data_IF_028550228853
#
_entry.id   IF_028550228853
#
_cell.length_a   1.000
_cell.length_b   1.000
_cell.length_c   1.000
_cell.angle_alpha   90.00
_cell.angle_beta   90.00
_cell.angle_gamma   90.00
#
_symmetry.space_group_name_H-M   'P 1'
#
loop_
_entity.id
_entity.type
_entity.pdbx_description
1 polymer ?
#
# COMPACT_ATOMS: atom_id res chain seq x y z
N UNK A 1 10.15 -73.82 -11.49
CA UNK A 1 9.24 -74.61 -10.98
C UNK A 1 8.09 -73.54 -10.66
N UNK A 2 7.21 -72.88 -11.60
CA UNK A 2 5.62 -73.36 -10.50
C UNK A 2 5.05 -72.48 -9.99
N UNK A 3 4.12 -71.25 -10.07
CA UNK A 3 3.10 -71.49 -10.53
C UNK A 3 2.35 -70.08 -10.87
N UNK A 4 1.75 -70.30 -11.55
CA UNK A 4 0.63 -68.92 -11.92
C UNK A 4 -0.85 -69.58 -11.76
N UNK A 5 -1.10 -68.75 -11.33
CA UNK A 5 -3.01 -68.48 -11.20
C UNK A 5 -3.58 -67.58 -11.47
N UNK A 6 -3.84 -66.78 -12.06
CA UNK A 6 -5.06 -65.75 -12.55
C UNK A 6 -6.67 -65.93 -11.27
N UNK A 7 -7.48 -65.37 -11.03
CA UNK A 7 -8.44 -65.26 -10.94
C UNK A 7 -9.04 -63.92 -11.17
N UNK A 8 -10.32 -63.81 -11.80
CA UNK A 8 -10.93 -62.71 -12.43
C UNK A 8 -11.77 -61.92 -11.89
N UNK A 9 -12.41 -60.98 -11.87
CA UNK A 9 -13.46 -60.21 -11.75
C UNK A 9 -14.41 -60.32 -10.43
N UNK A 10 -14.26 -58.67 -10.03
CA UNK A 10 -16.01 -58.61 -9.46
C UNK A 10 -15.96 -57.43 -9.84
N UNK A 11 -17.29 -56.60 -10.86
CA UNK A 11 -17.22 -55.07 -10.30
C UNK A 11 -18.57 -55.42 -9.02
N UNK A 12 -18.17 -54.55 -8.20
CA UNK A 12 -19.43 -54.10 -7.34
C UNK A 12 -18.89 -52.35 -7.18
N UNK A 13 -20.36 -51.90 -7.48
CA UNK A 13 -20.43 -50.65 -7.62
C UNK A 13 -20.56 -50.11 -6.39
N UNK A 14 -19.85 -49.01 -5.91
CA UNK A 14 -19.57 -47.85 -5.33
C UNK A 14 -20.62 -46.64 -5.45
N UNK A 15 -21.60 -46.49 -4.85
CA UNK A 15 -22.72 -45.61 -4.91
C UNK A 15 -21.88 -44.06 -4.22
N UNK A 16 -21.27 -43.33 -4.66
CA UNK A 16 -20.76 -42.07 -4.76
C UNK A 16 -21.85 -41.29 -3.97
N UNK A 17 -22.07 -41.62 -2.63
CA UNK A 17 -22.86 -40.44 -1.57
C UNK A 17 -22.17 -39.35 -1.92
N UNK A 18 -22.18 -38.50 -2.35
CA UNK A 18 -22.02 -36.82 -2.67
C UNK A 18 -22.78 -36.25 -0.84
N UNK A 19 -22.09 -36.05 -0.49
CA UNK A 19 -22.20 -35.55 1.35
C UNK A 19 -21.65 -34.13 0.67
N UNK A 20 -23.16 -33.04 0.74
CA UNK A 20 -23.15 -32.05 0.46
C UNK A 20 -22.63 -30.96 1.78
N UNK A 21 -21.06 -30.71 2.03
CA UNK A 21 -20.61 -29.94 2.83
C UNK A 21 -21.24 -28.62 2.50
N UNK A 22 -22.60 -28.61 3.48
CA UNK A 22 -22.63 -26.63 3.52
C UNK A 22 -21.58 -26.07 3.78
N UNK A 23 -21.35 -25.44 2.78
CA UNK A 23 -20.27 -24.10 2.84
C UNK A 23 -20.96 -23.37 3.74
N UNK A 24 -20.73 -23.03 5.33
CA UNK A 24 -21.20 -22.26 6.13
C UNK A 24 -21.01 -20.77 4.95
N UNK A 25 -22.22 -20.13 4.68
CA UNK A 25 -22.54 -18.95 4.29
C UNK A 25 -21.77 -18.31 5.08
N UNK A 26 -20.50 -17.54 4.83
CA UNK A 26 -20.53 -16.07 5.85
C UNK A 26 -21.41 -15.20 6.04
N UNK A 27 -21.79 -15.40 7.19
CA UNK A 27 -22.47 -14.57 7.92
C UNK A 27 -21.98 -13.14 7.89
N UNK A 28 -22.53 -12.08 6.52
CA UNK A 28 -22.15 -10.70 6.94
C UNK A 28 -21.58 -10.29 8.46
N UNK A 29 -20.33 -10.37 8.50
CA UNK A 29 -19.87 -10.08 9.77
C UNK A 29 -21.02 -8.87 10.05
N UNK A 30 -21.51 -8.89 11.37
CA UNK A 30 -21.90 -7.48 12.01
C UNK A 30 -21.66 -6.44 12.21
N UNK A 31 -21.16 -5.40 11.13
CA UNK A 31 -20.42 -4.60 11.19
C UNK A 31 -20.22 -3.86 12.74
N UNK A 32 -19.70 -4.13 13.90
CA UNK A 32 -19.25 -3.68 15.02
C UNK A 32 -19.23 -2.31 15.07
N UNK A 33 -19.84 -1.55 15.36
CA UNK A 33 -19.58 0.02 16.09
C UNK A 33 -18.62 0.14 16.55
N UNK A 34 -17.25 1.24 16.26
CA UNK A 34 -15.63 1.45 16.95
C UNK A 34 -16.39 1.68 18.56
N UNK A 35 -15.82 0.40 19.32
CA UNK A 35 -16.11 0.79 20.75
C UNK A 35 -15.38 1.56 21.72
N UNK A 36 -16.21 2.56 22.47
CA UNK A 36 -15.19 3.84 22.99
C UNK A 36 -14.64 3.29 24.07
N UNK A 37 -14.27 2.06 24.63
CA UNK A 37 -12.94 1.73 25.19
C UNK A 37 -12.15 1.40 24.57
N UNK A 38 -12.01 0.59 23.49
CA UNK A 38 -11.09 0.49 22.80
C UNK A 38 -10.17 1.79 21.97
N UNK A 39 -11.41 2.65 21.49
CA UNK A 39 -10.28 4.35 20.75
C UNK A 39 -9.97 4.88 22.33
N UNK A 40 -10.29 5.19 23.37
CA UNK A 40 -9.99 5.52 24.66
C UNK A 40 -8.77 5.22 24.96
N UNK A 41 -8.05 3.45 24.84
CA UNK A 41 -6.77 3.02 25.03
C UNK A 41 -6.05 3.53 23.91
N UNK A 42 -6.13 3.66 22.81
CA UNK A 42 -5.79 4.06 21.15
C UNK A 42 -5.00 5.77 21.93
N UNK A 43 -6.22 6.41 21.98
CA UNK A 43 -6.17 7.55 22.47
C UNK A 43 -5.03 8.03 23.43
N UNK A 44 -5.08 7.41 24.12
CA UNK A 44 -3.76 7.63 25.68
C UNK A 44 -2.44 6.57 24.97
N UNK A 45 -2.27 5.46 24.50
CA UNK A 45 -1.37 4.95 23.67
C UNK A 45 -0.50 5.95 22.81
N UNK A 46 -1.42 6.75 22.24
CA UNK A 46 -0.86 7.64 21.22
C UNK A 46 -0.50 9.18 21.71
N UNK A 47 -1.22 9.74 23.26
CA UNK A 47 -0.62 10.40 24.13
C UNK A 47 0.74 10.05 24.87
N UNK A 48 0.75 8.87 25.19
CA UNK A 48 2.02 8.62 26.05
C UNK A 48 3.51 8.61 24.68
N UNK A 49 2.59 8.26 23.73
CA UNK A 49 3.98 8.01 22.37
C UNK A 49 4.67 9.42 22.22
N UNK A 50 3.59 10.55 22.39
CA UNK A 50 3.81 12.12 22.11
C UNK A 50 4.63 12.83 23.24
N UNK A 51 4.21 12.29 24.44
CA UNK A 51 4.30 13.23 25.51
C UNK A 51 5.69 12.53 25.57
N UNK A 52 6.33 11.05 25.79
CA UNK A 52 7.10 10.79 25.67
C UNK A 52 8.52 11.33 25.05
N UNK A 53 8.02 11.78 24.16
CA UNK A 53 8.91 12.30 22.64
C UNK A 53 9.63 14.00 23.17
N UNK A 54 7.95 14.44 24.08
CA UNK A 54 7.96 15.67 24.22
C UNK A 54 8.40 17.15 23.16
N UNK A 55 8.24 16.62 21.49
CA UNK A 55 8.72 17.59 20.52
C UNK A 55 9.85 17.29 20.57
N UNK A 56 11.24 16.34 21.39
CA UNK A 56 12.40 16.11 21.20
C UNK A 56 12.95 15.83 19.47
N UNK A 57 12.33 14.85 18.95
CA UNK A 57 12.97 14.17 17.84
C UNK A 57 12.82 15.09 16.60
N UNK A 58 11.19 15.73 16.63
CA UNK A 58 11.65 16.79 15.33
C UNK A 58 11.54 18.10 15.78
N UNK A 59 11.98 18.69 17.14
CA UNK A 59 11.67 19.95 17.48
C UNK A 59 10.02 20.52 17.24
N UNK A 60 9.11 19.59 17.22
CA UNK A 60 8.15 19.81 17.27
C UNK A 60 7.11 18.82 17.52
N UNK A 61 5.94 19.27 19.03
CA UNK A 61 5.21 17.64 19.64
C UNK A 61 4.52 17.55 18.33
N UNK A 62 4.34 16.14 18.70
CA UNK A 62 3.16 15.13 17.45
C UNK A 62 2.02 14.93 18.54
N UNK A 63 2.31 15.55 19.36
CA UNK A 63 0.69 15.21 20.29
C UNK A 63 -0.60 16.32 19.71
N UNK A 64 -1.47 15.88 19.94
CA UNK A 64 -2.92 16.81 18.84
C UNK A 64 -3.92 15.88 18.52
N UNK A 65 -4.76 16.54 17.92
CA UNK A 65 -6.43 16.22 17.45
C UNK A 65 -6.01 14.82 16.66
N UNK A 66 -6.58 13.34 17.08
CA UNK A 66 -6.71 12.07 16.48
C UNK A 66 -8.41 11.99 16.66
N UNK A 67 -8.48 11.46 15.03
CA UNK A 67 -10.15 10.58 15.09
C UNK A 67 -9.63 9.71 14.26
N UNK A 68 -10.49 8.20 14.86
CA UNK A 68 -10.41 6.81 13.91
C UNK A 68 -11.38 7.33 13.65
N UNK A 69 -11.81 6.76 12.31
CA UNK A 69 -13.10 6.79 11.29
C UNK A 69 -13.25 5.38 11.28
N UNK A 70 -14.30 4.82 10.78
CA UNK A 70 -14.62 3.39 10.21
C UNK A 70 -14.96 3.48 8.81
N UNK A 71 -14.50 2.80 8.21
CA UNK A 71 -14.54 3.24 6.73
C UNK A 71 -15.92 2.64 6.08
N UNK A 72 -16.73 1.50 6.60
CA UNK A 72 -17.92 1.46 5.98
C UNK A 72 -19.47 2.20 6.97
N UNK A 73 -19.35 2.60 8.12
CA UNK A 73 -20.39 3.49 9.08
C UNK A 73 -20.51 4.87 8.56
N UNK A 74 -19.19 4.98 8.44
CA UNK A 74 -18.29 6.65 8.67
C UNK A 74 -18.69 6.87 9.89
N UNK A 75 -18.57 6.24 10.79
CA UNK A 75 -18.51 7.06 12.68
C UNK A 75 -17.16 7.01 12.68
N UNK A 76 -17.48 8.30 13.27
CA UNK A 76 -16.31 8.96 13.71
C UNK A 76 -16.09 8.91 15.42
N UNK A 77 -15.13 8.70 15.97
CA UNK A 77 -14.16 8.75 17.48
C UNK A 77 -13.51 9.67 17.62
N UNK A 78 -13.05 10.38 18.62
CA UNK A 78 -12.24 11.54 18.65
C UNK A 78 -11.48 11.76 19.75
N UNK A 79 -10.72 12.16 20.14
CA UNK A 79 -9.70 12.54 21.76
C UNK A 79 -10.55 13.75 21.74
N UNK A 80 -10.54 14.78 20.97
CA UNK A 80 -11.05 15.82 21.50
C UNK A 80 -12.43 16.55 20.76
N UNK A 81 -12.98 17.82 21.34
CA UNK A 81 -13.87 18.37 20.64
C UNK A 81 -14.14 18.74 19.33
N UNK A 82 -14.25 19.45 18.15
CA UNK A 82 -14.15 20.01 16.79
C UNK A 82 -14.41 21.10 17.01
N UNK A 83 -14.36 21.91 16.03
CA UNK A 83 -14.60 23.76 16.19
C UNK A 83 -16.17 24.28 15.62
N UNK A 84 -16.50 23.49 15.06
CA UNK A 84 -17.78 23.32 14.48
C UNK A 84 -19.54 22.74 15.24
N UNK A 85 -19.21 22.17 16.36
CA UNK A 85 -19.78 20.88 16.79
C UNK A 85 -20.63 20.10 16.14
N UNK A 86 -20.39 19.71 15.68
CA UNK A 86 -20.21 18.02 14.77
C UNK A 86 -20.04 16.99 15.62
N UNK A 87 -19.32 16.74 16.35
CA UNK A 87 -19.16 15.98 17.32
C UNK A 87 -19.64 16.20 18.53
N UNK A 88 -19.82 15.25 19.22
CA UNK A 88 -20.83 15.07 20.92
C UNK A 88 -20.08 14.62 21.60
N UNK A 89 -19.42 14.94 22.84
CA UNK A 89 -18.79 13.65 23.94
C UNK A 89 -19.73 12.87 24.17
N UNK A 90 -19.33 11.76 24.63
CA UNK A 90 -19.98 10.84 25.18
C UNK A 90 -18.60 9.81 25.96
N UNK A 91 -18.63 9.22 27.16
CA UNK A 91 -17.87 8.10 28.20
C UNK A 91 -16.37 9.03 27.50
N UNK A 92 -15.94 9.93 27.14
CA UNK A 92 -14.63 10.87 27.67
C UNK A 92 -13.66 10.85 26.47
N UNK A 93 -15.02 10.51 25.01
CA UNK A 93 -14.61 10.52 23.75
C UNK A 93 -15.32 11.19 23.01
N UNK A 94 -15.14 11.95 21.76
CA UNK A 94 -16.02 12.31 20.92
C UNK A 94 -16.43 12.08 19.64
N UNK A 95 -17.94 11.47 19.49
CA UNK A 95 -18.70 11.34 18.49
C UNK A 95 -19.50 11.59 17.16
N UNK A 96 -18.99 11.13 16.35
CA UNK A 96 -19.67 11.84 15.40
C UNK A 96 -19.99 10.94 14.11
N UNK A 97 -20.46 11.49 12.67
CA UNK A 97 -20.27 11.00 11.22
C UNK A 97 -19.20 11.52 10.66
N UNK A 98 -18.68 11.32 9.87
CA UNK A 98 -17.65 11.62 8.81
C UNK A 98 -18.58 12.66 7.72
N UNK A 99 -18.66 13.39 7.14
CA UNK A 99 -19.68 13.55 5.73
C UNK A 99 -19.14 12.78 4.44
N UNK A 100 -19.60 12.53 3.71
CA UNK A 100 -19.46 11.67 2.49
C UNK A 100 -18.24 12.62 1.70
N UNK A 101 -18.75 13.64 1.59
CA UNK A 101 -17.48 14.19 0.73
C UNK A 101 -16.16 14.52 1.30
N UNK A 102 -16.06 14.02 3.03
CA UNK A 102 -14.55 13.91 3.37
C UNK A 102 -14.15 12.72 2.91
N UNK A 103 -12.54 12.75 2.50
CA UNK A 103 -12.07 11.12 2.17
C UNK A 103 -12.04 10.40 3.14
N UNK A 104 -11.62 9.13 3.46
CA UNK A 104 -11.58 8.56 4.80
C UNK A 104 -9.82 7.49 4.09
N UNK A 105 -9.30 7.70 4.77
CA UNK A 105 -7.68 7.77 4.78
C UNK A 105 -7.31 7.75 5.95
N UNK A 106 -5.84 7.31 6.07
CA UNK A 106 -5.08 7.09 7.44
C UNK A 106 -4.35 8.54 6.57
N UNK A 107 -4.44 9.63 7.11
CA UNK A 107 -3.91 11.29 6.42
C UNK A 107 -4.22 12.06 7.17
N UNK A 108 -3.60 13.23 7.14
CA UNK A 108 -3.72 15.00 8.01
C UNK A 108 -5.65 15.10 7.49
N UNK A 109 -6.50 15.72 8.21
CA UNK A 109 -7.80 15.85 7.38
C UNK A 109 -8.10 17.24 7.73
N UNK A 110 -8.38 18.04 7.14
CA UNK A 110 -9.09 19.10 7.86
C UNK A 110 -10.58 19.11 7.58
N UNK A 111 -11.44 18.98 8.89
CA UNK A 111 -12.62 18.79 9.08
C UNK A 111 -13.20 19.36 10.37
N UNK A 112 -14.07 19.75 10.09
CA UNK A 112 -14.92 20.67 10.95
C UNK A 112 -13.90 21.51 12.00
N UNK A 113 -13.72 22.68 11.39
CA UNK A 113 -12.33 23.37 11.84
C UNK A 113 -11.09 23.00 12.72
N UNK A 114 -10.73 21.77 12.40
CA UNK A 114 -9.47 21.20 12.95
C UNK A 114 -8.62 20.36 12.05
N UNK A 115 -7.19 20.09 12.24
CA UNK A 115 -6.56 19.33 11.47
C UNK A 115 -6.09 18.12 12.17
N UNK A 116 -6.76 17.22 12.16
CA UNK A 116 -7.09 15.70 12.57
C UNK A 116 -5.65 15.28 11.67
N UNK A 117 -5.44 14.66 12.70
CA UNK A 117 -4.64 13.24 12.60
C UNK A 117 -5.81 11.63 12.07
N UNK A 118 -6.33 11.62 11.11
CA UNK A 118 -7.56 10.47 10.81
C UNK A 118 -6.43 9.68 10.56
N UNK A 119 -7.47 8.44 11.10
CA UNK A 119 -6.61 6.87 10.81
C UNK A 119 -8.02 5.87 10.86
N UNK A 120 -7.81 5.25 10.03
CA UNK A 120 -8.74 4.09 9.55
C UNK A 120 -8.98 3.19 10.72
N UNK A 121 -9.99 2.49 11.33
CA UNK A 121 -10.43 1.72 12.34
C UNK A 121 -10.65 0.29 11.78
N UNK A 122 -10.48 -0.49 12.13
CA UNK A 122 -9.56 -0.97 13.35
C UNK A 122 -7.66 -0.53 13.03
N UNK A 123 -7.46 -0.54 14.48
CA UNK A 123 -5.88 -0.41 14.37
C UNK A 123 -5.40 -2.17 14.58
N UNK A 124 -4.46 -1.87 13.77
CA UNK A 124 -3.35 -3.59 14.13
C UNK A 124 -3.75 -4.12 15.13
N UNK A 125 -3.94 -4.88 15.71
CA UNK A 125 -3.59 -5.59 16.81
C UNK A 125 -2.32 -6.12 17.81
N UNK A 126 -1.40 -6.38 17.14
CA UNK A 126 0.23 -5.93 17.47
C UNK A 126 0.40 -4.77 17.72
N UNK A 127 1.17 -4.54 18.96
CA UNK A 127 1.46 -3.43 20.05
C UNK A 127 2.47 -2.80 19.30
N UNK A 128 3.49 -3.28 18.76
CA UNK A 128 4.47 -2.79 17.96
C UNK A 128 3.69 -1.84 16.52
N UNK A 129 3.25 -2.62 15.86
CA UNK A 129 3.09 -1.89 14.45
C UNK A 129 1.28 -0.84 14.75
N UNK A 130 0.91 -0.99 15.65
CA UNK A 130 -0.06 0.17 15.91
C UNK A 130 0.72 0.69 16.42
N UNK A 131 1.53 1.11 17.04
CA UNK A 131 2.56 2.27 17.83
C UNK A 131 3.08 2.89 16.58
N UNK A 132 3.52 1.96 15.72
CA UNK A 132 4.36 2.77 14.61
C UNK A 132 3.45 3.17 13.57
N UNK A 133 2.26 3.10 13.49
CA UNK A 133 1.19 3.38 12.80
C UNK A 133 0.85 4.86 13.39
N UNK A 134 0.45 5.16 15.22
CA UNK A 134 -0.28 6.09 15.17
C UNK A 134 1.17 7.12 15.57
N UNK A 135 2.47 7.03 15.44
CA UNK A 135 3.19 7.73 15.46
C UNK A 135 4.18 8.11 13.85
N UNK A 136 3.69 7.41 13.24
CA UNK A 136 3.88 7.74 11.68
C UNK A 136 2.73 8.72 11.22
N UNK A 137 1.27 8.66 11.33
CA UNK A 137 0.28 9.54 11.27
C UNK A 137 0.15 10.57 12.17
N UNK A 138 0.84 10.51 13.36
CA UNK A 138 1.13 12.04 13.99
C UNK A 138 2.36 12.85 13.46
N UNK A 139 3.13 12.08 13.05
CA UNK A 139 4.13 13.13 12.02
C UNK A 139 3.77 13.38 10.98
N UNK A 140 2.73 13.04 10.24
CA UNK A 140 2.23 13.71 8.23
C UNK A 140 1.62 14.94 9.11
N UNK A 141 0.81 14.93 10.17
CA UNK A 141 0.07 15.94 10.82
C UNK A 141 1.07 17.29 11.29
N UNK A 142 2.23 16.93 11.26
CA UNK A 142 3.37 18.58 11.71
C UNK A 142 4.40 18.12 10.62
N UNK A 143 3.89 17.64 9.94
CA UNK A 143 5.21 17.45 8.85
C UNK A 143 5.66 18.87 8.14
N UNK A 144 4.43 19.39 7.28
CA UNK A 144 4.87 21.09 7.21
C UNK A 144 5.51 21.88 8.04
N UNK A 145 5.66 21.61 9.22
CA UNK A 145 6.72 22.62 10.77
C UNK A 145 7.93 21.94 11.01
N UNK A 146 8.42 20.78 10.26
CA UNK A 146 9.59 19.95 10.13
C UNK A 146 10.41 20.51 9.13
N UNK A 147 11.84 20.57 9.25
CA UNK A 147 12.87 20.21 8.18
C UNK A 147 12.94 19.51 6.54
N UNK A 148 11.31 18.67 6.71
CA UNK A 148 11.50 17.78 5.51
C UNK A 148 10.50 18.20 4.68
N UNK A 149 11.20 18.40 3.12
CA UNK A 149 10.38 19.02 2.19
C UNK A 149 9.33 17.74 2.12
N UNK A 150 7.97 18.23 1.75
CA UNK A 150 7.00 18.24 1.12
C UNK A 150 7.27 17.73 -0.57
N UNK A 151 7.24 16.81 -1.13
CA UNK A 151 7.26 16.71 -2.28
C UNK A 151 6.32 15.92 -3.18
N UNK A 152 6.27 16.36 -3.95
CA UNK A 152 4.72 15.91 -5.25
C UNK A 152 5.10 13.75 -5.43
N UNK A 153 4.37 13.23 -5.01
CA UNK A 153 3.95 12.12 -5.14
C UNK A 153 4.53 11.56 -6.66
N UNK A 154 6.06 10.96 -7.10
CA UNK A 154 6.23 10.16 -8.13
C UNK A 154 6.05 8.89 -8.25
N UNK A 155 5.47 8.31 -9.68
CA UNK A 155 4.90 6.87 -9.68
C UNK A 155 5.83 5.93 -9.44
N UNK A 156 7.28 6.18 -9.87
CA UNK A 156 7.91 4.67 -9.43
C UNK A 156 7.91 3.48 -9.74
N UNK A 157 6.95 3.64 -11.36
CA UNK A 157 6.98 2.59 -12.01
C UNK A 157 8.06 1.37 -12.51
N UNK A 158 9.08 1.93 -12.76
CA UNK A 158 10.38 1.46 -12.20
C UNK A 158 10.63 -0.02 -11.93
N UNK A 159 10.05 -0.01 -9.87
CA UNK A 159 9.87 -0.72 -9.48
C UNK A 159 9.27 -2.18 -9.44
N UNK A 160 8.52 -1.62 -10.38
CA UNK A 160 7.63 -2.88 -10.80
C UNK A 160 8.06 -3.50 -12.03
N UNK A 161 9.06 -3.24 -12.18
CA UNK A 161 9.89 -3.64 -13.34
C UNK A 161 10.76 -4.96 -12.65
N UNK A 162 10.92 -6.31 -14.02
CA UNK A 162 12.05 -7.23 -13.25
C UNK A 162 13.19 -6.70 -12.62
N UNK A 163 13.99 -5.88 -13.23
CA UNK A 163 15.05 -5.17 -12.78
C UNK A 163 14.64 -4.03 -11.47
N UNK A 164 14.03 -3.41 -11.36
CA UNK A 164 13.50 -2.44 -10.52
C UNK A 164 13.46 -3.74 -8.88
N UNK A 165 12.20 -4.29 -9.45
CA UNK A 165 12.55 -4.99 -7.88
C UNK A 165 13.56 -6.36 -7.20
N UNK A 166 14.24 -6.62 -8.67
CA UNK A 166 15.80 -7.76 -8.29
C UNK A 166 16.89 -6.48 -7.54
N UNK A 167 17.00 -6.02 -8.13
CA UNK A 167 17.88 -4.71 -7.49
C UNK A 167 17.39 -3.71 -6.19
N UNK A 168 15.93 -3.77 -6.27
CA UNK A 168 15.46 -3.21 -4.77
C UNK A 168 15.73 -4.89 -3.56
N UNK A 169 15.38 -5.30 -3.84
CA UNK A 169 15.42 -7.11 -2.90
C UNK A 169 16.45 -7.14 -2.72
N UNK A 170 17.54 -7.03 -3.31
CA UNK A 170 19.24 -7.05 -3.25
C UNK A 170 19.39 -6.27 -1.85
N UNK A 171 19.19 -4.48 -2.68
CA UNK A 171 19.24 -4.19 -1.53
C UNK A 171 18.47 -3.74 -0.25
N UNK A 172 17.42 -4.39 0.11
CA UNK A 172 16.83 -4.89 1.23
C UNK A 172 17.66 -6.06 1.82
N UNK A 173 17.63 -7.06 1.25
CA UNK A 173 18.98 -8.15 1.62
C UNK A 173 20.39 -7.79 1.99
N UNK A 174 20.58 -6.74 1.79
CA UNK A 174 22.50 -5.74 2.47
C UNK A 174 21.60 -5.20 3.32
N UNK A 175 20.53 -4.48 3.75
CA UNK A 175 20.50 -3.56 4.54
C UNK A 175 20.09 -4.66 6.09
N UNK A 176 19.48 -5.49 6.00
CA UNK A 176 18.96 -6.77 6.37
C UNK A 176 20.42 -6.81 7.28
N UNK A 177 21.29 -6.87 6.33
CA UNK A 177 22.42 -7.65 6.54
C UNK A 177 23.43 -6.32 7.47
N UNK A 178 23.17 -5.22 6.98
CA UNK A 178 23.60 -3.93 7.54
C UNK A 178 23.14 -3.73 9.20
N UNK A 179 21.73 -4.11 9.44
CA UNK A 179 21.31 -4.05 10.46
C UNK A 179 21.71 -5.20 11.59
N UNK A 180 21.95 -5.86 10.89
CA UNK A 180 22.40 -7.10 11.81
C UNK A 180 23.99 -7.92 12.39
N UNK A 181 24.39 -7.20 11.32
CA UNK A 181 26.09 -6.84 11.92
C UNK A 181 26.33 -6.68 13.02
N UNK A 182 26.99 -7.67 13.27
CA UNK A 182 28.40 -7.34 14.94
C UNK A 182 29.44 -6.87 14.86
N UNK A 183 30.06 -6.85 13.30
CA UNK A 183 31.59 -6.48 13.23
C UNK A 183 31.69 -5.09 12.62
N UNK A 184 32.44 -4.12 12.53
CA UNK A 184 32.35 -3.06 11.58
C UNK A 184 32.32 -3.27 10.16
N UNK A 185 33.62 -3.99 9.95
CA UNK A 185 34.26 -4.48 8.66
C UNK A 185 32.78 -5.04 8.07
N UNK A 186 32.24 -5.96 8.29
CA UNK A 186 30.76 -6.41 8.08
C UNK A 186 30.05 -5.66 8.10
N UNK A 187 29.35 -4.66 8.91
CA UNK A 187 28.46 -3.40 8.59
C UNK A 187 29.06 -2.82 7.29
N UNK A 188 30.19 -2.60 7.29
CA UNK A 188 30.04 -1.50 6.22
C UNK A 188 30.28 -1.72 4.92
N UNK A 189 30.92 -3.58 4.53
CA UNK A 189 30.82 -3.82 3.66
C UNK A 189 29.01 -4.08 3.19
N UNK A 190 28.14 -4.53 4.22
CA UNK A 190 26.89 -4.90 3.77
C UNK A 190 26.32 -3.14 3.54
N UNK A 191 26.59 -2.27 4.01
CA UNK A 191 25.82 -1.13 3.67
C UNK A 191 26.71 -0.47 2.17
N UNK A 192 28.04 -0.82 1.64
CA UNK A 192 28.11 -0.74 0.68
C UNK A 192 27.69 -1.49 -0.59
N UNK A 193 27.06 -2.29 -0.38
CA UNK A 193 26.48 -3.60 -0.48
C UNK A 193 25.03 -2.80 -1.30
N UNK A 194 23.94 -2.67 -0.39
CA UNK A 194 23.01 -1.38 -0.41
C UNK A 194 23.26 -0.15 -1.35
N UNK A 195 24.10 -0.23 -1.31
CA UNK A 195 24.20 1.07 -2.02
C UNK A 195 24.88 1.12 -3.45
N UNK A 196 25.42 0.04 -3.53
CA UNK A 196 25.87 -0.98 -5.30
C UNK A 196 24.68 -0.91 -5.49
N UNK A 197 23.77 -1.78 -5.20
CA UNK A 197 22.50 -2.39 -6.00
C UNK A 197 21.53 -1.17 -5.62
N UNK A 198 21.42 0.06 -5.47
CA UNK A 198 20.63 0.74 -5.21
C UNK A 198 21.07 1.74 -6.64
N UNK A 199 22.37 2.15 -6.82
CA UNK A 199 23.13 3.22 -7.78
C UNK A 199 22.84 2.12 -8.99
N UNK A 200 23.58 0.37 -9.24
CA UNK A 200 22.35 0.25 -10.32
C UNK A 200 21.19 0.25 -11.00
N UNK A 201 20.40 0.93 -9.79
CA UNK A 201 18.97 0.58 -10.04
C UNK A 201 18.77 2.13 -10.55
N UNK A 202 19.53 3.07 -10.09
CA UNK A 202 19.48 4.78 -10.66
C UNK A 202 20.39 4.39 -12.02
N UNK A 203 21.09 3.25 -12.21
CA UNK A 203 21.70 3.58 -13.29
C UNK A 203 20.94 3.32 -15.12
N UNK A 204 20.06 2.49 -14.54
CA UNK A 204 19.17 1.43 -15.05
C UNK A 204 18.23 2.71 -15.86
N UNK A 205 17.36 3.06 -14.37
CA UNK A 205 16.71 4.35 -14.71
C UNK A 205 16.41 5.60 -14.09
N UNK A 206 17.17 6.14 -15.00
CA UNK A 206 17.33 7.57 -14.85
C UNK A 206 16.64 8.53 -14.11
N UNK A 207 15.00 8.72 -14.04
CA UNK A 207 14.33 9.25 -13.27
C UNK A 207 14.52 8.56 -11.66
N UNK A 208 14.64 7.27 -11.46
CA UNK A 208 14.41 6.38 -10.31
C UNK A 208 15.16 7.22 -9.23
N UNK A 209 15.95 7.85 -9.24
CA UNK A 209 16.77 8.76 -7.87
C UNK A 209 16.34 10.00 -7.30
N UNK A 210 15.36 10.68 -8.44
CA UNK A 210 14.25 11.55 -8.17
C UNK A 210 12.99 11.22 -7.70
N UNK A 211 12.12 10.34 -7.95
CA UNK A 211 11.19 9.47 -7.64
C UNK A 211 11.12 9.04 -5.98
N UNK A 212 12.28 7.52 -5.88
CA UNK A 212 12.61 7.44 -5.00
C UNK A 212 12.85 8.40 -4.01
N UNK A 213 13.34 9.42 -3.73
CA UNK A 213 13.62 10.30 -2.69
C UNK A 213 11.96 10.85 -2.04
N UNK A 214 11.63 10.96 -3.59
CA UNK A 214 10.39 11.81 -3.14
C UNK A 214 9.46 11.44 -2.00
N UNK A 215 9.45 9.62 -2.49
CA UNK A 215 8.43 9.14 -1.32
C UNK A 215 9.38 8.63 -0.41
N UNK A 216 10.77 8.76 -0.28
CA UNK A 216 11.19 8.02 0.92
C UNK A 216 11.22 9.52 2.22
N UNK A 217 11.35 10.60 1.72
CA UNK A 217 10.95 11.68 2.35
C UNK A 217 9.50 12.16 2.57
N UNK A 218 8.67 11.35 2.24
CA UNK A 218 7.16 11.62 2.66
C UNK A 218 6.96 10.23 3.62
N UNK A 219 6.98 9.54 2.98
CA UNK A 219 6.52 7.99 3.41
C UNK A 219 7.45 7.35 4.04
N UNK A 220 9.10 7.44 3.82
CA UNK A 220 9.82 6.71 4.59
C UNK A 220 10.06 7.18 5.89
N UNK A 221 10.63 8.95 6.08
CA UNK A 221 10.76 9.55 7.03
C UNK A 221 9.56 9.68 8.27
N UNK A 222 8.34 9.19 7.64
CA UNK A 222 7.16 9.26 8.39
C UNK A 222 7.28 7.66 9.18
N UNK A 223 7.77 6.93 8.27
CA UNK A 223 7.51 5.29 8.87
C UNK A 223 9.05 5.32 9.76
N UNK A 224 9.88 5.87 9.08
CA UNK A 224 10.93 5.67 10.56
C UNK A 224 10.77 6.39 11.83
N UNK A 225 9.93 7.39 11.64
CA UNK A 225 9.48 8.67 13.27
C UNK A 225 8.39 7.48 13.37
N UNK A 226 7.75 6.72 13.10
CA UNK A 226 6.78 5.84 13.87
C UNK A 226 7.76 4.64 14.25
N UNK A 227 8.64 3.91 13.76
CA UNK A 227 9.62 2.87 13.95
C UNK A 227 9.94 3.06 15.38
N UNK A 228 10.84 4.57 15.50
CA UNK A 228 11.41 5.19 16.90
C UNK A 228 10.57 5.40 18.04
N UNK A 229 9.55 6.64 17.27
CA UNK A 229 8.76 6.63 18.70
C UNK A 229 7.61 5.45 19.26
N UNK A 230 7.14 4.59 18.21
CA UNK A 230 6.31 3.55 18.50
C UNK A 230 6.80 2.52 19.11
N UNK A 231 8.38 2.24 19.34
CA UNK A 231 9.10 1.02 19.88
C UNK A 231 9.92 1.88 20.72
N UNK A 232 10.29 1.51 21.96
CA UNK A 232 11.03 2.03 23.35
C UNK A 232 12.57 1.58 23.47
N UNK A 233 12.56 0.72 22.41
CA UNK A 233 14.21 0.13 22.86
C UNK A 233 14.44 -0.28 21.16
N UNK A 234 16.33 0.25 21.57
CA UNK A 234 16.75 0.16 20.32
C UNK A 234 16.12 -1.40 19.54
N UNK A 235 16.90 -2.73 20.29
CA UNK A 235 16.66 -3.67 19.59
C UNK A 235 14.75 -3.66 19.00
N UNK A 236 14.15 -3.31 19.95
CA UNK A 236 12.61 -2.88 19.39
C UNK A 236 12.09 -2.35 17.97
N UNK A 237 12.65 -1.20 17.78
CA UNK A 237 13.32 -0.88 16.59
C UNK A 237 13.99 -1.08 15.52
N UNK A 238 15.03 -1.61 15.77
CA UNK A 238 15.77 -2.93 14.46
C UNK A 238 14.72 -3.87 14.35
N UNK A 239 14.31 -4.57 15.27
CA UNK A 239 13.10 -5.66 14.81
C UNK A 239 11.63 -5.20 13.87
N UNK A 240 11.17 -4.05 14.43
CA UNK A 240 10.19 -3.32 13.40
C UNK A 240 10.83 -3.31 11.58
N UNK A 241 12.11 -2.40 11.69
CA UNK A 241 12.48 -2.12 10.92
C UNK A 241 13.09 -3.96 9.78
N UNK A 242 13.22 -4.42 10.66
CA UNK A 242 13.55 -5.74 9.75
C UNK A 242 11.95 -6.26 9.47
N UNK A 243 11.21 -6.05 10.32
CA UNK A 243 9.61 -6.93 9.58
C UNK A 243 8.73 -5.52 8.74
N UNK A 244 9.61 -4.61 8.67
CA UNK A 244 8.92 -4.03 7.66
C UNK A 244 9.79 -4.72 6.32
N UNK A 245 10.96 -4.55 6.62
CA UNK A 245 11.78 -5.09 5.19
C UNK A 245 11.74 -6.38 4.66
N UNK A 246 11.02 -6.89 5.77
CA UNK A 246 10.67 -8.50 5.53
C UNK A 246 8.82 -8.80 4.80
N UNK A 247 8.02 -7.76 5.47
CA UNK A 247 6.59 -7.58 5.08
C UNK A 247 6.08 -8.00 3.76
N UNK A 248 7.47 -6.42 3.26
CA UNK A 248 6.80 -5.93 1.76
C UNK A 248 7.37 -6.54 0.64
N UNK A 249 8.46 -7.70 1.22
CA UNK A 249 9.19 -8.93 0.31
C UNK A 249 8.27 -9.71 -0.68
N UNK A 250 6.52 -9.99 -0.28
CA UNK A 250 5.31 -10.21 -0.75
C UNK A 250 4.36 -8.88 -1.89
N UNK A 251 4.78 -7.76 -1.84
CA UNK A 251 3.98 -7.33 -2.14
C UNK A 251 3.69 -6.87 -3.86
N UNK A 252 2.44 -6.82 -4.63
CA UNK A 252 1.93 -6.83 -5.82
C UNK A 252 3.04 -5.74 -6.61
N UNK A 253 2.77 -4.52 -5.93
CA UNK A 253 3.62 -3.72 -6.35
C UNK A 253 4.86 -2.74 -5.39
N UNK A 254 5.80 -2.45 -5.69
CA UNK A 254 6.99 -1.60 -5.11
C UNK A 254 6.76 0.07 -5.40
N UNK A 255 5.83 0.17 -5.80
CA UNK A 255 6.00 1.54 -6.18
C UNK A 255 5.27 2.60 -4.80
N UNK A 256 5.17 1.85 -4.08
CA UNK A 256 4.75 3.04 -2.82
C UNK A 256 5.28 2.06 -0.97
N UNK A 257 5.12 0.75 -1.38
CA UNK A 257 5.49 0.33 0.12
C UNK A 257 7.27 0.04 0.00
N UNK A 258 7.65 0.27 -1.03
CA UNK A 258 9.60 0.73 -0.99
C UNK A 258 9.85 1.34 0.26
N UNK A 259 8.84 2.76 0.47
CA UNK A 259 9.70 4.02 1.27
C UNK A 259 9.33 3.27 2.38
N UNK A 260 8.64 2.54 2.74
CA UNK A 260 8.08 1.83 4.17
C UNK A 260 9.46 1.03 5.05
N UNK A 261 10.11 0.21 3.70
CA UNK A 261 10.60 -0.85 4.28
C UNK A 261 12.17 0.11 4.56
N UNK A 262 12.54 1.04 3.50
CA UNK A 262 13.32 1.78 3.00
C UNK A 262 13.80 3.01 3.90
N UNK A 263 12.90 3.55 4.56
CA UNK A 263 12.94 4.98 5.20
C UNK A 263 13.64 4.34 6.63
N UNK A 264 13.11 3.68 7.23
CA UNK A 264 13.37 3.17 9.05
C UNK A 264 15.42 2.34 8.97
N UNK A 265 15.28 1.70 7.46
CA UNK A 265 16.08 0.90 7.39
C UNK A 265 17.44 2.03 7.19
N UNK A 266 17.33 3.26 6.28
CA UNK A 266 18.20 4.27 6.31
C UNK A 266 18.35 5.30 7.76
N UNK A 267 17.11 5.29 8.36
CA UNK A 267 17.10 6.34 9.13
C UNK A 267 18.34 5.52 9.69
N UNK A 268 17.84 4.67 10.83
CA UNK A 268 18.71 3.75 12.18
C UNK A 268 20.19 3.26 11.46
N UNK A 269 20.48 3.05 10.10
CA UNK A 269 21.97 3.56 10.16
C UNK A 269 21.97 4.74 10.02
N UNK A 270 21.81 5.91 9.78
CA UNK A 270 22.04 7.24 9.66
C UNK A 270 22.03 8.06 11.51
N UNK A 271 21.35 7.26 11.75
CA UNK A 271 21.59 7.46 13.54
C UNK A 271 22.83 7.08 14.27
N UNK A 272 23.08 6.03 13.62
CA UNK A 272 24.35 5.13 13.98
C UNK A 272 25.79 6.29 13.46
N UNK A 273 25.62 6.83 12.56
CA UNK A 273 26.58 7.32 11.25
C UNK A 273 26.69 8.89 10.92
N UNK A 274 25.55 9.32 11.77
CA UNK A 274 25.36 10.71 11.13
C UNK A 274 24.44 11.05 12.19
N UNK A 275 24.78 11.48 13.61
CA UNK A 275 24.11 11.62 14.40
C UNK A 275 23.60 13.37 13.90
N UNK A 276 22.36 13.69 14.14
CA UNK A 276 21.47 14.42 13.85
C UNK A 276 21.47 14.99 11.77
N UNK A 277 21.90 13.76 11.41
CA UNK A 277 21.39 13.78 9.84
C UNK A 277 19.99 14.68 9.67
N UNK A 278 18.91 14.46 10.41
CA UNK A 278 17.76 15.15 10.28
C UNK A 278 17.80 16.17 9.92
N UNK A 279 19.06 17.57 10.56
CA UNK A 279 18.49 18.83 10.20
C UNK A 279 19.05 18.95 8.45
N UNK A 280 19.53 18.04 7.78
CA UNK A 280 20.45 17.71 6.81
C UNK A 280 18.96 17.64 5.66
N UNK A 281 18.03 17.25 6.15
CA UNK A 281 16.67 17.14 5.26
C UNK A 281 16.09 17.99 4.18
N UNK A 282 16.33 19.50 5.38
CA UNK A 282 16.37 20.94 4.85
C UNK A 282 16.48 20.90 2.99
N UNK A 283 17.62 20.08 2.83
CA UNK A 283 18.66 20.36 1.23
C UNK A 283 17.75 19.20 0.65
N UNK A 284 16.67 18.56 1.25
CA UNK A 284 16.50 18.02 -0.02
C UNK A 284 17.14 16.38 0.09
N UNK A 285 18.32 15.74 0.70
CA UNK A 285 19.23 14.87 0.00
C UNK A 285 18.15 13.54 -0.27
N UNK A 286 18.77 12.47 -0.52
CA UNK A 286 18.75 11.15 -0.96
C UNK A 286 19.27 10.45 0.74
N UNK A 287 18.34 9.92 1.27
CA UNK A 287 18.66 9.17 2.45
C UNK A 287 20.20 8.33 2.22
N UNK A 288 20.10 7.50 1.05
CA UNK A 288 21.65 6.46 0.65
C UNK A 288 22.70 7.96 0.69
N UNK A 289 22.52 8.98 -0.08
CA UNK A 289 23.82 9.63 -0.21
C UNK A 289 24.27 10.61 1.03
N UNK A 290 22.91 10.74 2.01
CA UNK A 290 23.76 10.69 3.44
C UNK A 290 24.39 9.58 4.52
N UNK A 291 23.71 8.54 3.81
CA UNK A 291 24.23 7.23 4.42
C UNK A 291 25.95 6.97 3.81
N UNK A 292 25.94 7.10 2.40
CA UNK A 292 26.82 6.89 1.79
C UNK A 292 28.19 8.15 2.24
N UNK A 293 28.20 9.47 2.49
CA UNK A 293 28.72 10.53 3.03
C UNK A 293 28.95 10.01 4.41
N UNK A 294 27.90 9.56 5.25
CA UNK A 294 28.23 9.68 6.67
C UNK A 294 29.52 8.25 7.17
N UNK A 295 29.11 6.93 6.22
CA UNK A 295 29.91 5.83 6.58
C UNK A 295 31.23 5.70 5.55
N UNK A 296 31.15 7.38 4.68
CA UNK A 296 32.44 7.16 4.02
C UNK A 296 32.51 6.09 2.68
N UNK A 297 31.39 5.81 2.48
CA UNK A 297 31.53 4.76 1.33
C UNK A 297 31.45 5.38 -0.45
N UNK A 298 33.04 4.82 -0.65
CA UNK A 298 33.16 4.99 -2.18
C UNK A 298 32.13 4.06 -3.18
N UNK A 299 31.82 4.38 -4.43
CA UNK A 299 30.89 3.34 -4.74
C UNK A 299 32.37 3.19 -5.84
N UNK A 300 31.90 1.93 -6.36
CA UNK A 300 32.89 1.53 -7.41
C UNK A 300 33.01 2.08 -9.16
N UNK A 301 33.76 2.10 -10.05
CA UNK A 301 33.42 2.89 -11.04
C UNK A 301 32.96 2.15 -12.01
N UNK A 302 32.55 0.68 -11.90
CA UNK A 302 31.83 -0.14 -12.68
C UNK A 302 30.49 -0.94 -11.92
N UNK A 303 29.68 0.07 -11.71
CA UNK A 303 28.43 -0.22 -10.77
C UNK A 303 27.90 -1.44 -10.88
N UNK A 304 27.64 -1.82 -12.57
CA UNK A 304 26.98 -3.16 -12.81
C UNK A 304 27.89 -4.38 -12.69
N UNK A 305 29.21 -4.28 -13.17
CA UNK A 305 29.62 -5.12 -12.35
C UNK A 305 30.01 -5.70 -11.01
N UNK A 306 29.76 -4.26 -9.99
CA UNK A 306 29.87 -4.52 -9.02
C UNK A 306 28.61 -4.79 -8.18
N UNK A 307 27.50 -4.84 -8.66
CA UNK A 307 26.41 -5.40 -8.28
C UNK A 307 26.28 -6.72 -8.77
N UNK A 308 26.73 -7.15 -9.94
CA UNK A 308 26.71 -8.90 -10.11
C UNK A 308 27.93 -9.61 -9.25
N UNK A 309 28.59 -9.03 -8.90
CA UNK A 309 29.45 -9.26 -8.23
C UNK A 309 29.81 -9.84 -6.67
N UNK A 310 28.41 -8.98 -6.23
CA UNK A 310 27.84 -8.68 -4.91
C UNK A 310 26.70 -9.47 -4.69
N UNK A 311 26.24 -9.64 -5.35
CA UNK A 311 24.53 -10.28 -5.47
C UNK A 311 24.46 -11.36 -4.70
N UNK A 312 25.45 -12.57 -5.17
CA UNK A 312 25.93 -14.09 -4.77
C UNK A 312 25.75 -14.27 -3.34
N UNK A 313 26.26 -12.89 -2.66
CA UNK A 313 26.37 -13.12 -1.13
C UNK A 313 24.65 -12.93 -0.38
N UNK A 314 23.99 -12.32 -1.33
CA UNK A 314 22.47 -12.30 -1.05
C UNK A 314 21.20 -12.59 -1.45
N UNK A 315 21.79 -14.35 -2.04
CA UNK A 315 21.10 -15.25 -2.65
C UNK A 315 20.67 -14.75 -4.04
N UNK A 316 21.63 -13.95 -4.75
CA UNK A 316 20.83 -13.27 -6.00
C UNK A 316 20.71 -14.23 -7.13
N UNK A 317 20.99 -15.39 -7.09
CA UNK A 317 20.24 -16.15 -8.30
C UNK A 317 19.54 -17.12 -7.82
N UNK A 318 18.68 -17.26 -6.93
CA UNK A 318 17.48 -17.63 -6.39
C UNK A 318 16.56 -16.46 -6.58
N UNK A 319 16.57 -15.61 -6.05
CA UNK A 319 15.75 -13.87 -6.16
C UNK A 319 15.72 -13.76 -8.00
N UNK A 320 17.05 -14.09 -8.67
CA UNK A 320 16.44 -14.02 -10.00
C UNK A 320 15.40 -14.61 -10.75
N UNK A 321 15.31 -15.93 -10.46
CA UNK A 321 14.47 -16.83 -10.61
C UNK A 321 13.41 -16.64 -10.56
N UNK A 322 12.87 -16.35 -9.20
CA UNK A 322 11.51 -15.73 -8.88
C UNK A 322 11.22 -14.40 -9.39
N UNK A 323 12.21 -13.55 -9.60
CA UNK A 323 11.79 -12.55 -10.51
C UNK A 323 11.41 -12.44 -11.43
N UNK A 324 11.88 -13.53 -12.62
CA UNK A 324 11.45 -14.03 -13.40
C UNK A 324 10.26 -14.43 -13.88
N UNK A 325 10.00 -15.64 -12.94
CA UNK A 325 8.59 -16.13 -13.18
C UNK A 325 7.38 -15.35 -12.57
N UNK A 326 8.10 -14.44 -11.33
CA UNK A 326 6.82 -13.55 -11.22
C UNK A 326 6.28 -12.57 -12.26
N UNK A 327 7.95 -11.88 -13.00
CA UNK A 327 7.56 -11.01 -14.33
C UNK A 327 6.66 -12.16 -15.69
N UNK A 328 7.07 -13.35 -15.68
CA UNK A 328 6.14 -14.17 -16.39
C UNK A 328 4.48 -14.23 -15.93
N UNK A 329 4.67 -14.25 -14.57
CA UNK A 329 2.94 -14.26 -14.24
C UNK A 329 2.16 -12.63 -14.70
N UNK A 330 3.00 -11.68 -14.54
CA UNK A 330 2.54 -10.42 -14.26
C UNK A 330 2.26 -9.91 -16.21
N UNK A 331 3.32 -10.17 -16.95
CA UNK A 331 3.02 -10.11 -18.49
C UNK A 331 1.93 -11.42 -18.83
N UNK A 332 1.44 -12.46 -18.44
CA UNK A 332 0.08 -12.98 -18.55
C UNK A 332 -1.08 -12.36 -17.90
N UNK A 333 -0.80 -11.66 -17.14
CA UNK A 333 -1.90 -11.08 -16.55
C UNK A 333 -2.49 -9.49 -17.44
N UNK A 334 -0.84 -9.22 -17.54
CA UNK A 334 -1.28 -7.94 -18.41
C UNK A 334 -1.77 -8.50 -19.73
N UNK A 335 -1.94 -9.28 -20.16
CA UNK A 335 -1.95 -9.56 -21.86
C UNK A 335 -3.20 -10.19 -22.01
N UNK A 336 -3.85 -10.66 -20.54
CA UNK A 336 -5.79 -10.82 -20.42
C UNK A 336 -6.51 -9.75 -19.70
N UNK A 337 -5.61 -8.87 -18.92
CA UNK A 337 -6.21 -7.35 -18.55
C UNK A 337 -6.79 -6.59 -20.03
N UNK A 338 -5.49 -6.82 -20.88
CA UNK A 338 -5.39 -5.69 -22.25
C UNK A 338 -6.29 -6.45 -23.14
N UNK A 339 -6.62 -7.80 -23.50
CA UNK A 339 -7.52 -7.95 -23.90
C UNK A 339 -9.02 -8.35 -23.42
N UNK A 340 -9.33 -8.38 -21.80
CA UNK A 340 -10.78 -7.91 -21.53
C UNK A 340 -10.88 -6.32 -21.56
N UNK A 341 -10.25 -5.20 -21.59
CA UNK A 341 -10.69 -4.16 -21.37
C UNK A 341 -10.07 -3.44 -22.33
N UNK A 342 -9.32 -3.50 -23.25
CA UNK A 342 -8.66 -3.06 -24.27
C UNK A 342 -8.92 -3.46 -25.72
N UNK A 343 -8.70 -4.48 -25.62
CA UNK A 343 -9.41 -5.23 -27.14
C UNK A 343 -10.40 -6.10 -27.57
N UNK A 344 -11.04 -6.27 -26.50
CA UNK A 344 -11.97 -6.65 -26.38
C UNK A 344 -12.90 -5.61 -26.31
N UNK A 345 -14.33 -6.33 -26.04
CA UNK A 345 -15.70 -5.31 -25.71
C UNK A 345 -15.90 -4.96 -25.16
N UNK A 346 -16.38 -3.73 -24.44
CA UNK A 346 -16.15 -3.23 -23.24
C UNK A 346 -17.64 -2.40 -22.91
N UNK A 347 -18.17 -2.31 -21.65
CA UNK A 347 -19.10 -1.24 -21.15
C UNK A 347 -18.77 -0.03 -20.42
N UNK A 348 -18.53 0.68 -21.26
CA UNK A 348 -17.62 2.48 -20.73
C UNK A 348 -18.38 3.19 -19.98
N UNK A 349 -18.27 3.18 -18.59
CA UNK A 349 -19.08 4.01 -17.64
C UNK A 349 -18.74 5.78 -17.35
N UNK A 350 -19.31 6.78 -17.66
CA UNK A 350 -18.43 7.97 -17.34
C UNK A 350 -18.24 7.85 -15.63
N UNK A 351 -17.35 9.03 -15.23
CA UNK A 351 -17.12 8.92 -13.83
C UNK A 351 -17.64 10.61 -13.55
N UNK A 352 -18.92 10.78 -13.34
CA UNK A 352 -18.94 12.22 -12.57
C UNK A 352 -19.64 12.06 -11.28
N UNK A 353 -19.35 13.05 -10.38
CA UNK A 353 -19.99 12.59 -8.97
C UNK A 353 -19.89 11.39 -8.67
N UNK A 354 -18.88 10.89 -8.41
CA UNK A 354 -18.69 9.34 -8.16
C UNK A 354 -17.95 9.34 -6.74
N UNK A 355 -18.63 8.78 -6.04
CA UNK A 355 -18.09 7.91 -4.86
C UNK A 355 -17.03 6.45 -5.16
N UNK A 356 -16.01 6.64 -5.18
CA UNK A 356 -15.23 5.18 -5.51
C UNK A 356 -14.56 4.33 -4.38
N UNK A 357 -14.62 3.30 -4.31
CA UNK A 357 -14.27 1.99 -2.94
C UNK A 357 -13.29 1.13 -3.41
N UNK A 358 -12.24 1.11 -3.36
CA UNK A 358 -10.96 -0.25 -3.60
C UNK A 358 -9.79 -0.38 -2.59
N UNK A 359 -9.36 -1.80 -3.05
CA UNK A 359 -8.31 -1.80 -2.14
C UNK A 359 -6.64 -1.19 -3.11
N UNK A 360 -6.26 -0.10 -2.47
CA UNK A 360 -5.03 0.04 -2.82
C UNK A 360 -4.48 -0.43 -3.64
N UNK A 361 -3.94 -1.81 -2.50
CA UNK A 361 -2.41 -2.81 -2.62
C UNK A 361 -2.92 -3.74 -3.76
N UNK A 362 -4.27 -4.39 -4.53
CA UNK A 362 -4.34 -5.11 -5.37
C UNK A 362 -4.10 -4.09 -6.86
N UNK A 363 -4.29 -2.96 -6.97
CA UNK A 363 -3.79 -2.15 -8.30
C UNK A 363 -3.16 -3.04 -9.47
N UNK A 364 -3.44 -2.65 -10.32
CA UNK A 364 -2.90 -3.38 -11.56
C UNK A 364 -2.77 -2.34 -12.93
N UNK A 365 -1.32 -1.62 -12.61
CA UNK A 365 -1.68 -0.60 -13.67
C UNK A 365 -1.31 -1.23 -15.44
N UNK A 366 -1.95 -1.02 -16.14
CA UNK A 366 -1.79 -1.17 -17.77
C UNK A 366 -1.71 -0.09 -18.80
N UNK A 367 -0.19 -0.08 -18.31
CA UNK A 367 0.39 0.75 -19.42
C UNK A 367 -0.05 2.33 -19.14
N UNK A 368 -0.15 2.69 -20.97
CA UNK A 368 -0.97 4.03 -21.24
C UNK A 368 -3.05 3.99 -21.46
N UNK A 369 -2.67 2.96 -20.86
CA UNK A 369 -4.77 2.52 -20.87
C UNK A 369 -5.34 2.62 -19.57
N UNK A 370 -4.66 2.81 -18.66
CA UNK A 370 -5.10 3.06 -17.24
C UNK A 370 -4.40 2.15 -16.29
N UNK A 371 -5.32 1.76 -14.52
CA UNK A 371 -4.83 0.78 -14.31
C UNK A 371 -6.25 0.12 -14.03
N UNK A 372 -6.26 -1.29 -13.70
CA UNK A 372 -7.18 -1.81 -13.59
C UNK A 372 -6.92 -2.43 -11.98
N UNK A 373 -8.39 -2.53 -11.87
CA UNK A 373 -8.96 -2.74 -10.16
C UNK A 373 -9.83 -3.70 -10.02
N UNK A 374 -9.44 -4.79 -9.33
CA UNK A 374 -9.47 -6.21 -9.31
C UNK A 374 -10.79 -5.88 -8.66
N UNK A 375 -11.01 -5.58 -7.27
CA UNK A 375 -12.48 -5.36 -7.04
C UNK A 375 -12.63 -4.03 -7.15
N UNK A 376 -14.06 -3.25 -7.29
CA UNK A 376 -14.55 -2.05 -7.02
C UNK A 376 -15.77 -2.17 -7.00
N UNK A 377 -15.74 -0.79 -6.09
CA UNK A 377 -16.52 -0.37 -5.94
C UNK A 377 -17.45 1.37 -6.43
N UNK A 378 -18.00 1.53 -7.04
CA UNK A 378 -18.58 3.05 -7.58
C UNK A 378 -20.07 3.14 -7.50
N UNK A 379 -20.37 4.46 -6.74
CA UNK A 379 -22.12 4.84 -6.95
C UNK A 379 -21.60 6.61 -7.53
N UNK A 380 -23.06 6.72 -7.81
CA UNK A 380 -22.53 7.88 -8.66
C UNK A 380 -24.53 8.06 -9.28
N UNK A 381 -25.11 8.77 -10.09
CA UNK A 381 -26.31 9.51 -10.43
C UNK A 381 -26.47 8.73 -11.57
N UNK A 382 -26.09 7.75 -12.42
CA UNK A 382 -26.27 6.85 -12.93
C UNK A 382 -26.64 5.27 -12.47
N UNK A 383 -26.18 5.35 -10.93
CA UNK A 383 -26.63 4.01 -10.19
C UNK A 383 -25.32 3.78 -9.48
N UNK A 384 -25.24 2.24 -9.28
CA UNK A 384 -23.98 1.47 -8.34
C UNK A 384 -23.42 0.30 -9.34
N UNK A 385 -22.67 0.25 -9.66
CA UNK A 385 -21.07 -0.27 -9.88
C UNK A 385 -20.69 -1.83 -8.70
N UNK A 386 -21.12 -2.98 -9.20
CA UNK A 386 -19.88 -3.52 -8.16
C UNK A 386 -19.05 -4.64 -9.35
N UNK A 387 -17.51 -4.41 -8.61
CA UNK A 387 -16.30 -5.11 -9.59
C UNK A 387 -16.14 -6.53 -8.91
N UNK A 388 -16.23 -7.93 -8.96
CA UNK A 388 -15.57 -8.64 -8.45
C UNK A 388 -14.33 -9.28 -9.66
N UNK A 389 -14.18 -9.11 -10.54
CA UNK A 389 -13.17 -9.18 -11.74
C UNK A 389 -12.44 -8.50 -13.09
N UNK A 390 -12.35 -7.55 -12.03
CA UNK A 390 -11.81 -6.27 -12.68
C UNK A 390 -12.37 -5.24 -13.23
N UNK A 391 -12.17 -4.12 -13.36
CA UNK A 391 -12.24 -2.33 -14.60
C UNK A 391 -11.23 -1.87 -14.38
N UNK A 392 -11.34 -1.21 -15.39
CA UNK A 392 -10.05 -0.59 -15.90
C UNK A 392 -10.55 1.07 -16.46
N UNK A 393 -9.80 1.57 -15.10
CA UNK A 393 -10.43 2.91 -14.55
C UNK A 393 -9.19 3.74 -15.65
N UNK A 394 -9.24 4.79 -16.70
CA UNK A 394 -9.03 5.65 -17.46
C UNK A 394 -8.13 6.81 -16.61
N UNK A 395 -6.71 6.65 -17.03
CA UNK A 395 -5.61 7.82 -16.36
C UNK A 395 -5.97 9.40 -15.32
N UNK A 396 -7.24 9.47 -16.51
CA UNK A 396 -7.68 10.87 -16.03
C UNK A 396 -8.88 10.82 -15.39
N UNK A 397 -9.39 9.50 -15.08
CA UNK A 397 -10.36 9.07 -14.01
C UNK A 397 -12.06 9.60 -14.51
N UNK A 398 -12.06 10.02 -15.91
CA UNK A 398 -13.01 10.25 -16.87
C UNK A 398 -13.80 8.86 -16.57
N UNK A 399 -13.58 7.79 -16.86
CA UNK A 399 -14.61 6.80 -17.32
C UNK A 399 -13.76 5.37 -16.70
N UNK A 400 -14.41 4.35 -16.37
CA UNK A 400 -13.79 2.80 -16.03
C UNK A 400 -14.58 2.20 -17.18
N UNK A 401 -14.05 1.25 -17.57
CA UNK A 401 -14.80 0.27 -18.31
C UNK A 401 -14.64 -1.33 -17.28
N UNK A 402 -15.70 -2.04 -18.22
CA UNK A 402 -15.78 -3.14 -17.74
C UNK A 402 -16.77 -4.34 -18.96
N UNK A 403 -15.68 -5.51 -19.17
CA UNK A 403 -16.11 -6.20 -20.05
C UNK A 403 -17.89 -6.34 -20.54
N UNK A 404 -18.19 -6.24 -21.45
CA UNK A 404 -19.62 -5.60 -22.10
C UNK A 404 -20.32 -6.89 -21.37
N UNK A 405 -21.78 -6.37 -21.13
CA UNK A 405 -22.53 -6.69 -20.37
C UNK A 405 -23.27 -8.28 -21.19
N UNK A 406 -23.22 -9.70 -20.33
CA UNK A 406 -24.15 -10.31 -20.92
C UNK A 406 -25.79 -10.63 -20.82
N UNK A 407 -25.79 -9.72 -19.65
CA UNK A 407 -27.37 -9.50 -19.47
C UNK A 407 -27.79 -8.39 -19.43
N UNK A 408 -28.57 -7.80 -20.28
CA UNK A 408 -29.40 -6.71 -20.35
C UNK A 408 -30.78 -6.80 -19.95
N UNK A 409 -30.99 -5.82 -18.71
CA UNK A 409 -32.12 -6.21 -17.98
C UNK A 409 -31.99 -5.11 -16.63
N UNK A 410 -33.11 -4.69 -15.93
CA UNK A 410 -32.83 -3.64 -14.71
C UNK A 410 -31.48 -3.78 -14.13
N UNK A 411 -31.00 -4.94 -13.73
CA UNK A 411 -29.54 -4.86 -13.49
C UNK A 411 -29.12 -5.90 -14.60
N UNK A 412 -27.96 -4.76 -15.00
CA UNK A 412 -27.12 -4.98 -15.88
C UNK A 412 -25.96 -6.36 -15.24
N UNK A 413 -25.49 -7.39 -15.87
CA UNK A 413 -24.72 -8.53 -15.74
C UNK A 413 -23.28 -8.42 -16.76
N UNK A 414 -22.31 -8.94 -16.13
CA UNK A 414 -21.44 -9.54 -16.83
C UNK A 414 -20.26 -9.95 -16.24
N UNK A 415 -19.04 -10.26 -16.85
CA UNK A 415 -18.16 -11.14 -16.20
C UNK A 415 -17.18 -10.68 -15.40
N UNK A 416 -18.16 -11.51 -13.48
CA UNK A 416 -17.65 -10.65 -12.55
C UNK A 416 -18.18 -9.27 -11.93
N UNK A 417 -18.89 -9.04 -12.64
CA UNK A 417 -19.55 -7.52 -12.04
C UNK A 417 -21.09 -7.17 -12.50
N UNK A 418 -21.71 -6.18 -11.59
CA UNK A 418 -22.95 -6.05 -11.81
C UNK A 418 -23.20 -4.41 -11.73
N UNK A 419 -24.23 -4.29 -12.35
CA UNK A 419 -24.36 -2.42 -12.33
C UNK A 419 -26.33 -2.24 -12.29
N UNK A 420 -26.68 -1.47 -11.27
CA UNK A 420 -27.82 -1.51 -11.27
C UNK A 420 -28.17 0.16 -11.42
N UNK A 421 -28.76 0.49 -12.51
CA UNK A 421 -29.06 1.62 -12.86
C UNK A 421 -30.02 2.14 -12.02
N UNK A 422 -30.29 3.69 -11.91
CA UNK A 422 -30.74 4.51 -11.37
C UNK A 422 -31.89 5.10 -12.43
N UNK A 423 -33.48 5.05 -12.56
CA UNK A 423 -34.43 5.61 -13.57
C UNK A 423 -33.71 6.71 -14.36
N UNK A 424 -34.19 6.32 -15.68
CA UNK A 424 -33.97 7.26 -16.68
C UNK A 424 -32.54 7.22 -16.94
N UNK A 425 -31.84 6.50 -16.66
CA UNK A 425 -30.40 5.50 -17.68
C UNK A 425 -30.50 4.72 -17.74
N UNK A 426 -29.70 4.65 -18.72
CA UNK A 426 -29.60 3.07 -19.79
C UNK A 426 -28.55 3.10 -20.39
N UNK A 427 -28.60 1.71 -21.03
CA UNK A 427 -27.20 1.36 -21.60
C UNK A 427 -27.67 1.68 -23.45
N UNK A 428 -26.63 1.92 -24.21
CA UNK A 428 -26.45 2.09 -25.31
C UNK A 428 -25.31 2.16 -26.17
N UNK A 429 -25.73 1.60 -27.49
CA UNK A 429 -24.52 1.24 -28.30
C UNK A 429 -23.01 2.61 -28.30
N UNK A 430 -21.64 2.11 -27.93
CA UNK A 430 -20.64 3.24 -28.23
C UNK A 430 -20.06 3.34 -29.54
N UNK A 431 -19.12 3.94 -29.84
CA UNK A 431 -18.42 4.23 -31.33
C UNK A 431 -18.01 3.10 -31.52
N UNK A 432 -17.39 2.50 -30.87
CA UNK A 432 -16.54 1.06 -31.49
C UNK A 432 -17.61 0.33 -31.31
N UNK A 433 -17.53 -0.32 -32.49
CA UNK A 433 -18.55 -1.79 -32.76
C UNK A 433 -18.25 -2.92 -31.63
N UNK A 434 -19.78 -3.40 -30.98
CA UNK A 434 -19.48 -4.25 -29.64
C UNK A 434 -19.32 -3.84 -28.53
N UNK A 435 -18.90 -2.50 -28.40
CA UNK A 435 -18.86 -1.57 -26.86
C UNK A 435 -20.31 -0.90 -26.90
N UNK A 436 -20.60 -0.85 -25.45
CA UNK A 436 -21.74 0.16 -24.83
C UNK A 436 -20.94 1.26 -24.09
N UNK A 437 -22.20 2.03 -23.92
CA UNK A 437 -22.00 3.40 -22.27
C UNK A 437 -23.20 3.33 -21.97
N UNK A 438 -23.26 4.11 -21.11
CA UNK A 438 -24.60 5.13 -20.47
C UNK A 438 -24.87 6.00 -20.74
N UNK A 439 -25.89 6.52 -20.88
CA UNK A 439 -26.98 7.56 -21.43
C UNK A 439 -27.76 8.17 -20.65
N UNK A 440 -27.50 8.96 -19.79
CA UNK A 440 -28.34 10.09 -18.48
C UNK A 440 -29.45 10.50 -19.63
N UNK A 441 -30.91 11.65 -18.69
CA UNK A 441 -31.46 12.13 -18.98
C UNK A 441 -31.07 13.61 -19.84
N UNK A 442 -31.49 13.66 -20.87
CA UNK A 442 -30.74 15.13 -21.29
C UNK A 442 -31.07 16.34 -20.10
N UNK A 443 -29.46 16.65 -20.26
CA UNK A 443 -29.52 18.37 -19.27
C UNK A 443 -29.73 19.14 -19.87
#
# INVERSE_FOLDING_TARGET
MRNIRKWHRDMNRFAFVLSWLAIPAFAADEHSPIKLDAAGQQFQAAQEICEADGGRFWGVSLCGPIMFVDPQSRQVVANQSDGEGALKEEGGVFLGSLPAAVDIANTPTQWSGVLWTQLIWPLPDDVSRRNTMLAHELFHRIQSRVPVPVQNEAANDHLDTLEGRYLLKLEWRALTAALRCRSQPACHQAISDALVFRAARYQLFSSAKAQERALELNEGVAEYTGVILGNRTQEGQVKATLFDLSAHIGDQSFVRSFAYATGPAYGLLLDKYMPGWKQQLRNSPSLNDLLQTAARISLPAKIDDAAKDRAPAYDGSALRSLEVEREKKRQQTLAVNRAKFVDGPVLLIPLHHTSIQFNPQSLQPLEKSGTVYPTLHISADWGVLEVENGALLKPDWSAVSVVAPTILSATLKGDGWTLVLNPKWKIVPAERKGDFTLAGPAQ
#
